data_IF_660131381109
#
_entry.id   IF_660131381109
#
_cell.length_a   1.000
_cell.length_b   1.000
_cell.length_c   1.000
_cell.angle_alpha   90.00
_cell.angle_beta   90.00
_cell.angle_gamma   90.00
#
_symmetry.space_group_name_H-M   'P 1'
#
loop_
_entity.id
_entity.type
_entity.pdbx_description
1 polymer ?
#
# COMPACT_ATOMS: atom_id res chain seq x y z
N UNK A 1 -16.59 37.16 49.44
CA UNK A 1 -15.04 37.17 50.09
C UNK A 1 -14.39 35.35 50.05
N UNK A 2 -13.40 35.46 48.56
CA UNK A 2 -11.69 33.84 49.17
C UNK A 2 -13.04 33.09 48.21
N UNK A 3 -12.62 32.63 47.19
CA UNK A 3 -11.56 31.90 46.53
C UNK A 3 -10.91 30.78 47.12
N UNK A 4 -10.48 30.19 46.62
CA UNK A 4 -9.56 28.82 46.03
C UNK A 4 -10.07 27.34 45.77
N UNK A 5 -10.42 27.08 44.59
CA UNK A 5 -9.19 26.54 43.94
C UNK A 5 -8.27 25.39 44.30
N UNK A 6 -8.78 24.58 43.90
CA UNK A 6 -7.35 22.67 43.43
C UNK A 6 -8.29 22.29 42.15
N UNK A 7 -7.55 22.72 41.31
CA UNK A 7 -7.40 21.54 40.08
C UNK A 7 -6.24 20.81 39.86
N UNK A 8 -6.39 19.38 40.29
CA UNK A 8 -5.27 18.50 40.88
C UNK A 8 -4.95 18.18 38.99
N UNK A 9 -4.02 18.24 38.44
CA UNK A 9 -3.11 17.76 37.62
C UNK A 9 -3.68 16.42 36.73
N UNK A 10 -4.13 16.85 35.48
CA UNK A 10 -4.14 15.98 34.10
C UNK A 10 -2.69 15.92 33.72
N UNK A 11 -1.41 15.47 34.10
CA UNK A 11 -0.37 15.68 33.16
C UNK A 11 0.99 14.44 33.16
N UNK A 12 0.44 13.63 32.82
CA UNK A 12 1.44 12.72 32.33
C UNK A 12 1.53 11.38 31.59
N UNK A 13 1.29 11.78 30.22
CA UNK A 13 0.98 11.57 29.29
C UNK A 13 1.40 11.37 28.03
N UNK A 14 2.49 12.68 27.73
CA UNK A 14 3.27 13.42 26.88
C UNK A 14 4.71 13.21 26.65
N UNK A 15 5.15 12.40 27.79
CA UNK A 15 6.62 12.65 27.40
C UNK A 15 7.14 11.11 27.00
N UNK A 16 6.17 9.93 26.63
CA UNK A 16 6.44 8.53 26.56
C UNK A 16 7.00 8.53 24.84
N UNK A 17 6.98 9.67 23.90
CA UNK A 17 7.26 9.11 22.36
C UNK A 17 8.32 9.86 21.84
N UNK A 18 8.82 10.52 23.27
CA UNK A 18 10.52 11.23 22.41
C UNK A 18 11.93 9.80 22.71
N UNK A 19 11.33 8.77 23.60
CA UNK A 19 12.62 7.86 23.85
C UNK A 19 12.06 6.36 23.07
N UNK A 20 11.28 6.85 21.87
CA UNK A 20 11.23 5.36 20.88
C UNK A 20 11.93 5.74 19.84
N UNK A 21 12.30 6.96 19.26
CA UNK A 21 13.24 6.76 18.09
C UNK A 21 14.99 6.68 18.78
N UNK A 22 15.32 6.18 19.27
CA UNK A 22 16.55 5.76 19.82
C UNK A 22 16.84 3.91 19.72
N UNK A 23 16.12 3.18 19.77
CA UNK A 23 16.36 1.91 19.36
C UNK A 23 15.30 1.36 18.49
N UNK A 24 15.40 1.97 17.19
CA UNK A 24 15.06 1.50 15.89
C UNK A 24 16.10 1.11 15.45
N UNK A 25 16.27 -0.69 15.19
CA UNK A 25 16.77 -1.27 14.68
C UNK A 25 16.76 -1.11 12.55
N UNK A 26 18.04 -0.90 12.51
CA UNK A 26 18.19 -0.33 11.07
C UNK A 26 17.70 -1.47 10.08
N UNK A 27 17.77 -2.81 10.42
CA UNK A 27 17.38 -3.90 9.49
C UNK A 27 16.79 -5.09 10.57
N UNK A 28 15.61 -5.80 10.90
CA UNK A 28 15.27 -7.14 11.39
C UNK A 28 15.79 -7.86 10.68
N UNK A 29 15.90 -9.26 10.99
CA UNK A 29 16.71 -10.27 10.71
C UNK A 29 15.41 -11.17 10.34
N UNK A 30 14.99 -11.01 8.60
CA UNK A 30 14.16 -11.94 8.35
C UNK A 30 14.08 -13.59 8.70
N UNK A 31 14.90 -13.97 8.34
CA UNK A 31 15.16 -15.77 8.97
C UNK A 31 14.87 -15.80 10.34
N UNK A 32 14.85 -14.99 11.45
CA UNK A 32 14.90 -14.77 12.48
C UNK A 32 12.93 -15.02 12.26
N UNK A 33 12.55 -13.70 11.82
CA UNK A 33 11.46 -13.70 11.77
C UNK A 33 10.55 -14.76 11.14
N UNK A 34 10.69 -15.13 10.13
CA UNK A 34 10.24 -16.85 9.75
C UNK A 34 9.88 -17.47 10.72
N UNK A 35 10.98 -17.72 11.91
CA UNK A 35 10.36 -18.85 12.64
C UNK A 35 9.07 -18.59 13.83
N UNK A 36 9.73 -16.64 13.85
CA UNK A 36 8.40 -16.37 15.12
C UNK A 36 7.05 -15.91 14.43
N UNK A 37 7.06 -16.11 13.05
CA UNK A 37 5.66 -16.16 12.18
C UNK A 37 5.44 -17.61 12.25
N UNK A 38 6.08 -18.86 12.55
CA UNK A 38 5.79 -19.73 12.02
C UNK A 38 5.18 -20.31 13.40
N UNK A 39 6.29 -20.39 14.82
CA UNK A 39 5.71 -19.92 16.15
C UNK A 39 4.49 -19.81 16.51
N UNK A 40 3.92 -18.38 16.13
CA UNK A 40 2.50 -17.70 16.09
C UNK A 40 1.65 -18.52 15.41
N UNK A 41 2.04 -19.74 15.18
CA UNK A 41 1.00 -20.32 13.79
C UNK A 41 0.78 -19.65 12.57
N UNK A 42 1.59 -18.34 12.12
CA UNK A 42 1.16 -17.23 11.15
C UNK A 42 1.09 -17.70 9.76
N UNK A 43 -0.10 -17.88 8.92
CA UNK A 43 0.34 -18.18 7.75
C UNK A 43 0.55 -16.69 7.11
N UNK A 44 1.74 -16.66 6.24
CA UNK A 44 2.27 -15.79 5.42
C UNK A 44 1.51 -15.69 4.38
N UNK A 45 0.76 -14.47 4.33
CA UNK A 45 0.18 -14.00 2.87
C UNK A 45 0.94 -12.92 1.89
N UNK A 46 0.50 -12.93 0.92
CA UNK A 46 0.91 -11.69 -0.16
C UNK A 46 -0.13 -10.33 -0.30
N UNK A 47 -0.13 -9.82 0.64
CA UNK A 47 -1.34 -8.67 0.94
C UNK A 47 -0.13 -7.41 1.33
N UNK A 48 0.18 -6.76 0.15
CA UNK A 48 0.93 -5.84 -0.47
C UNK A 48 0.13 -4.27 0.36
N UNK A 49 -1.28 -4.12 -0.07
CA UNK A 49 -2.11 -3.25 0.41
C UNK A 49 -2.06 -3.21 2.15
N UNK A 50 -2.52 -4.56 2.78
CA UNK A 50 -2.62 -4.71 4.59
C UNK A 50 -0.97 -4.50 5.15
N UNK A 51 -0.07 -5.08 4.30
CA UNK A 51 1.21 -4.31 5.48
C UNK A 51 1.67 -2.91 4.99
N UNK A 52 0.95 -2.28 4.16
CA UNK A 52 1.72 -0.91 3.63
C UNK A 52 0.52 0.08 4.07
N UNK A 53 -1.06 -0.26 4.74
CA UNK A 53 -1.67 0.75 5.27
C UNK A 53 -1.41 1.40 6.87
N UNK A 54 -0.41 0.66 7.36
CA UNK A 54 0.66 1.42 8.90
C UNK A 54 1.84 1.49 8.41
N UNK A 55 2.29 2.97 9.38
CA UNK A 55 3.53 2.86 9.64
C UNK A 55 4.24 1.64 10.69
N UNK A 56 5.21 1.41 10.27
CA UNK A 56 6.02 0.53 10.75
C UNK A 56 5.79 0.19 12.09
N UNK A 57 5.96 1.69 13.02
CA UNK A 57 5.87 1.53 14.69
C UNK A 57 4.22 0.82 14.96
N UNK A 58 3.32 1.40 14.37
CA UNK A 58 2.03 1.12 14.35
C UNK A 58 2.03 -0.49 14.26
N UNK A 59 2.75 -0.89 13.45
CA UNK A 59 2.78 -3.02 12.91
C UNK A 59 3.01 -3.83 13.66
N UNK A 60 4.26 -2.90 14.48
CA UNK A 60 5.11 -3.22 15.48
C UNK A 60 4.07 -2.80 16.57
N UNK A 61 3.45 -2.63 17.02
CA UNK A 61 2.12 -2.60 18.28
C UNK A 61 1.11 -2.87 18.12
N UNK A 62 0.44 -3.32 16.70
CA UNK A 62 -0.50 -4.46 16.66
C UNK A 62 -0.32 -6.37 16.61
N UNK A 63 1.19 -6.07 16.67
CA UNK A 63 1.75 -7.55 16.41
C UNK A 63 2.26 -7.77 18.05
N UNK A 64 1.90 -6.47 19.14
CA UNK A 64 2.03 -7.01 20.60
C UNK A 64 0.28 -7.73 20.46
N UNK A 65 -0.53 -7.13 20.09
CA UNK A 65 -1.99 -7.58 20.41
C UNK A 65 -2.62 -8.60 19.70
N UNK A 66 -2.25 -9.12 18.57
CA UNK A 66 -2.26 -10.46 17.43
C UNK A 66 -3.77 -9.00 17.21
N UNK A 67 -3.85 -8.04 16.45
CA UNK A 67 -4.70 -8.03 16.03
C UNK A 67 -4.43 -6.76 14.51
N UNK A 68 -5.93 -6.88 13.84
CA UNK A 68 -6.17 -6.28 12.66
C UNK A 68 -5.06 -6.84 11.37
N UNK A 69 -5.39 -8.27 11.96
CA UNK A 69 -4.62 -9.28 10.98
C UNK A 69 -3.17 -9.52 11.20
N UNK A 70 -2.58 -8.81 11.98
CA UNK A 70 -1.26 -9.34 12.45
C UNK A 70 -1.19 -10.36 13.29
N UNK A 71 -0.14 -11.12 13.36
CA UNK A 71 0.29 -12.30 14.56
C UNK A 71 0.30 -11.86 16.11
N UNK A 72 0.08 -12.61 17.25
CA UNK A 72 0.78 -11.89 18.23
C UNK A 72 1.88 -12.97 18.76
N UNK A 73 2.76 -11.58 19.08
CA UNK A 73 4.53 -12.15 18.84
C UNK A 73 5.01 -11.84 20.48
N UNK A 74 4.50 -13.57 20.85
CA UNK A 74 4.85 -13.55 22.58
C UNK A 74 6.11 -13.26 22.67
N UNK A 75 7.01 -12.19 22.37
CA UNK A 75 8.12 -12.18 23.47
C UNK A 75 8.28 -10.72 23.99
N UNK A 76 8.93 -10.45 25.11
CA UNK A 76 9.63 -9.64 25.57
C UNK A 76 10.65 -8.42 25.08
N UNK A 77 11.23 -9.18 24.09
CA UNK A 77 12.73 -8.70 22.91
C UNK A 77 11.37 -7.91 21.70
N UNK A 78 11.89 -6.56 22.09
CA UNK A 78 11.55 -6.16 20.68
C UNK A 78 11.89 -6.44 19.50
N UNK A 79 13.24 -6.52 19.25
CA UNK A 79 14.28 -7.19 18.33
C UNK A 79 13.28 -8.11 17.47
N UNK A 80 12.82 -8.76 17.92
CA UNK A 80 12.11 -10.22 17.58
C UNK A 80 10.46 -9.49 16.92
N UNK A 81 9.63 -8.89 17.16
CA UNK A 81 8.80 -7.70 16.24
C UNK A 81 9.48 -7.25 15.06
N UNK A 82 10.61 -6.77 15.34
CA UNK A 82 11.05 -5.98 14.06
C UNK A 82 11.70 -6.76 13.19
N UNK A 83 12.52 -8.41 13.42
CA UNK A 83 12.47 -9.57 13.16
C UNK A 83 11.49 -9.67 11.95
N UNK A 84 10.29 -10.17 13.01
CA UNK A 84 8.80 -10.75 12.21
C UNK A 84 8.03 -10.06 11.32
N UNK A 85 8.47 -8.27 11.39
CA UNK A 85 8.23 -7.17 10.39
C UNK A 85 9.14 -7.76 8.97
N UNK A 86 10.23 -7.78 9.41
CA UNK A 86 11.29 -7.92 8.30
C UNK A 86 10.68 -9.26 7.37
N UNK A 87 10.47 -10.14 7.66
CA UNK A 87 9.62 -11.38 7.38
C UNK A 87 8.63 -11.47 7.09
N UNK A 88 7.58 -10.50 6.90
CA UNK A 88 6.55 -9.78 6.45
C UNK A 88 6.99 -9.53 5.12
N UNK A 89 8.08 -8.02 5.50
CA UNK A 89 8.91 -7.03 4.45
C UNK A 89 9.12 -7.71 3.15
N UNK A 90 9.67 -9.45 3.53
CA UNK A 90 11.01 -9.48 2.53
C UNK A 90 9.74 -10.85 1.73
N UNK A 91 8.71 -10.64 2.11
CA UNK A 91 7.27 -11.52 1.04
C UNK A 91 6.42 -10.84 0.79
N UNK A 92 6.23 -9.51 1.03
CA UNK A 92 5.73 -8.38 0.26
C UNK A 92 6.06 -7.09 -0.23
N UNK A 93 5.26 -6.58 -1.52
CA UNK A 93 5.71 -5.29 -1.75
C UNK A 93 5.83 -4.08 -0.79
N UNK A 94 7.22 -3.55 -0.80
CA UNK A 94 7.27 -2.60 -0.01
C UNK A 94 6.69 -1.07 -0.90
N UNK A 95 5.67 -0.43 -0.31
CA UNK A 95 5.13 1.09 -0.27
C UNK A 95 6.46 1.98 -0.17
N UNK A 96 7.73 2.12 0.58
CA UNK A 96 8.73 2.44 0.45
C UNK A 96 9.53 2.46 -1.27
N UNK A 97 9.65 1.34 -2.20
CA UNK A 97 9.82 1.27 -3.09
C UNK A 97 8.71 1.81 -4.72
N UNK A 98 8.00 2.36 -3.96
CA UNK A 98 7.02 2.76 -4.73
C UNK A 98 6.99 4.37 -4.61
N UNK A 99 7.59 4.93 -3.62
CA UNK A 99 7.20 6.90 -3.12
C UNK A 99 7.43 7.38 -4.10
N UNK A 100 8.09 6.97 -5.45
CA UNK A 100 8.68 7.39 -6.26
C UNK A 100 9.25 9.51 -5.50
N UNK A 101 9.67 9.50 -4.44
CA UNK A 101 10.39 10.65 -3.68
C UNK A 101 8.99 11.78 -3.07
N UNK A 102 7.96 10.78 -2.60
CA UNK A 102 7.22 11.15 -2.01
C UNK A 102 7.85 11.28 -0.57
N UNK A 103 7.25 11.85 0.64
CA UNK A 103 7.51 12.08 2.12
C UNK A 103 6.24 11.81 2.66
N UNK A 104 4.87 12.03 2.23
CA UNK A 104 3.09 11.76 2.81
C UNK A 104 2.46 10.64 2.15
N UNK A 105 1.94 9.88 2.63
CA UNK A 105 0.79 8.96 2.20
C UNK A 105 -0.50 9.39 2.56
N UNK A 106 -1.53 9.54 1.98
CA UNK A 106 -3.10 9.31 2.00
C UNK A 106 -3.20 8.03 1.95
N UNK A 107 -3.47 7.13 3.16
CA UNK A 107 -4.72 5.83 2.73
C UNK A 107 -5.73 5.86 3.00
N UNK A 108 -6.56 5.96 1.51
CA UNK A 108 -7.49 5.84 1.22
C UNK A 108 -8.53 4.19 1.10
N UNK A 109 -9.70 3.45 1.20
CA UNK A 109 -10.18 2.80 0.89
C UNK A 109 -11.21 3.67 -0.20
N UNK A 110 -11.26 2.44 -1.44
CA UNK A 110 -11.64 3.27 -2.43
C UNK A 110 -12.79 2.16 -2.75
N UNK A 111 -14.24 2.24 -3.55
CA UNK A 111 -14.76 1.29 -3.95
C UNK A 111 -15.18 1.68 -5.57
N UNK A 112 -15.17 0.73 -6.37
CA UNK A 112 -15.53 1.01 -7.79
C UNK A 112 -17.02 1.22 -7.63
N UNK A 113 -17.74 2.85 -8.23
CA UNK A 113 -18.87 3.37 -8.19
C UNK A 113 -19.28 2.35 -10.00
N UNK A 114 -20.76 2.21 -9.82
CA UNK A 114 -21.49 1.54 -11.37
C UNK A 114 -20.96 2.08 -12.10
N UNK A 115 -20.58 3.09 -13.00
CA UNK A 115 -19.93 3.73 -13.79
C UNK A 115 -18.70 3.46 -13.95
N UNK A 116 -17.57 3.01 -13.19
CA UNK A 116 -16.22 2.40 -12.97
C UNK A 116 -16.71 1.02 -13.36
N UNK A 117 -17.56 -0.12 -13.22
CA UNK A 117 -17.40 -1.15 -12.91
C UNK A 117 -18.33 -1.21 -14.38
N UNK A 118 -18.82 -0.74 -14.68
CA UNK A 118 -19.90 -0.67 -16.34
C UNK A 118 -18.40 -0.19 -17.34
N UNK A 119 -17.43 0.63 -17.18
CA UNK A 119 -16.24 0.80 -18.14
C UNK A 119 -15.41 -0.40 -18.43
N UNK A 120 -15.14 -0.96 -17.06
CA UNK A 120 -14.18 -2.65 -16.85
C UNK A 120 -14.99 -3.41 -17.26
N UNK A 121 -16.07 -3.71 -17.45
CA UNK A 121 -16.44 -4.33 -18.16
C UNK A 121 -17.26 -4.68 -19.82
N UNK A 122 -17.17 -3.17 -19.88
CA UNK A 122 -17.99 -3.11 -21.64
C UNK A 122 -16.52 -2.40 -22.25
N UNK A 123 -15.79 -1.89 -21.19
CA UNK A 123 -14.64 -1.25 -22.68
C UNK A 123 -13.49 -2.04 -22.30
N UNK A 124 -13.19 -2.54 -21.27
CA UNK A 124 -11.94 -3.89 -20.29
C UNK A 124 -11.65 -4.74 -20.87
N UNK A 125 -13.39 -5.23 -20.90
CA UNK A 125 -13.67 -6.64 -20.48
C UNK A 125 -13.37 -7.78 -19.44
N UNK A 126 -12.98 -6.74 -18.63
CA UNK A 126 -12.53 -7.39 -17.57
C UNK A 126 -13.69 -8.20 -16.29
N UNK A 127 -13.47 -9.74 -16.28
CA UNK A 127 -14.72 -10.56 -14.98
C UNK A 127 -14.63 -9.38 -14.40
N UNK A 128 -16.57 -9.57 -14.19
CA UNK A 128 -17.52 -9.37 -12.59
C UNK A 128 -16.81 -9.51 -11.50
N UNK A 129 -16.18 -10.75 -11.06
CA UNK A 129 -15.66 -11.21 -10.58
C UNK A 129 -14.01 -10.74 -9.60
N UNK A 130 -13.62 -9.88 -10.26
CA UNK A 130 -12.53 -9.07 -10.37
C UNK A 130 -12.60 -7.85 -10.00
N UNK A 131 -13.64 -7.13 -10.20
CA UNK A 131 -13.87 -5.76 -9.81
C UNK A 131 -14.72 -5.45 -8.30
N UNK A 132 -15.58 -6.08 -7.69
CA UNK A 132 -16.18 -6.22 -6.68
C UNK A 132 -15.45 -6.41 -5.34
N UNK A 133 -14.07 -5.77 -5.20
CA UNK A 133 -13.37 -5.20 -4.63
C UNK A 133 -13.17 -3.81 -3.86
N UNK A 134 -12.98 -3.70 -2.33
CA UNK A 134 -12.63 -2.72 -1.43
C UNK A 134 -11.29 -2.48 -1.64
N UNK A 135 -10.72 -1.66 -2.31
CA UNK A 135 -9.10 -1.89 -2.34
C UNK A 135 -8.56 -0.08 -1.84
N UNK A 136 -7.76 -0.60 -1.26
CA UNK A 136 -6.78 0.98 -0.70
C UNK A 136 -5.65 1.31 -1.75
N UNK A 137 -6.01 2.72 -1.84
CA UNK A 137 -5.26 3.65 -2.59
C UNK A 137 -4.33 4.49 -1.55
N UNK A 138 -3.08 4.42 -1.70
CA UNK A 138 -2.15 5.13 -1.30
C UNK A 138 -1.72 6.58 -2.51
N UNK A 139 -2.30 7.58 -1.62
CA UNK A 139 -2.40 8.68 -2.64
C UNK A 139 -0.85 9.32 -1.80
N UNK A 140 0.29 9.57 -2.80
CA UNK A 140 1.63 10.00 -2.65
C UNK A 140 1.92 11.31 -2.99
N UNK A 141 2.04 11.84 -2.00
CA UNK A 141 2.66 13.40 -1.76
C UNK A 141 4.27 13.79 -1.52
N UNK A 142 4.45 14.79 -1.59
CA UNK A 142 5.92 15.97 -1.43
C UNK A 142 5.66 16.70 -0.82
N UNK A 143 5.73 16.54 0.74
CA UNK A 143 5.30 18.16 1.27
C UNK A 143 6.95 18.65 2.13
N UNK A 144 8.07 17.85 1.55
CA UNK A 144 8.75 18.93 2.25
C UNK A 144 9.53 18.27 3.71
N UNK A 145 9.08 17.40 4.10
CA UNK A 145 9.12 16.35 5.40
C UNK A 145 10.43 15.46 5.40
N UNK A 146 10.86 15.52 6.49
CA UNK A 146 12.33 14.90 6.90
C UNK A 146 11.49 13.45 7.04
N UNK A 147 11.00 12.50 6.61
CA UNK A 147 10.89 11.27 6.47
C UNK A 147 9.34 11.21 6.53
N UNK A 148 8.85 10.24 6.11
CA UNK A 148 7.49 9.12 5.80
C UNK A 148 6.55 9.44 6.50
N UNK A 149 5.57 10.03 6.24
CA UNK A 149 4.02 10.46 7.50
C UNK A 149 3.12 9.41 6.54
N UNK A 150 2.05 8.94 7.26
CA UNK A 150 1.31 8.04 6.80
C UNK A 150 -0.57 8.78 7.14
N UNK A 151 -0.97 9.48 6.29
CA UNK A 151 -2.12 10.32 6.74
C UNK A 151 -3.15 9.33 6.50
N UNK A 152 -4.52 9.15 7.64
CA UNK A 152 -5.15 8.07 7.49
C UNK A 152 -6.83 8.95 7.23
N UNK A 153 -7.65 8.65 6.44
CA UNK A 153 -8.96 9.22 6.26
C UNK A 153 -9.58 9.96 6.87
N UNK A 154 -9.34 10.05 8.25
CA UNK A 154 -10.29 10.53 9.02
C UNK A 154 -9.56 11.63 9.49
N UNK A 155 -8.12 12.18 9.51
CA UNK A 155 -7.13 13.12 10.22
C UNK A 155 -6.83 14.21 8.96
N UNK A 156 -8.81 15.02 9.07
CA UNK A 156 -8.73 16.19 8.44
C UNK A 156 -7.60 16.59 8.11
N UNK A 157 -7.25 17.65 9.81
CA UNK A 157 -6.10 18.98 9.85
C UNK A 157 -4.72 18.15 8.98
N UNK A 158 -4.51 16.96 8.91
CA UNK A 158 -3.38 16.44 8.27
C UNK A 158 -3.51 16.25 7.06
N UNK A 159 -4.89 15.91 6.24
CA UNK A 159 -5.69 15.97 4.92
C UNK A 159 -4.84 17.05 4.43
N UNK A 160 -5.37 18.20 5.07
CA UNK A 160 -5.23 19.51 4.27
C UNK A 160 -4.46 20.41 4.31
N UNK A 161 -3.37 19.60 4.37
CA UNK A 161 -2.10 19.76 3.99
C UNK A 161 -1.55 19.40 3.21
N UNK A 162 -2.23 18.06 2.85
CA UNK A 162 -1.66 17.53 1.43
C UNK A 162 -2.66 17.93 0.26
N UNK A 163 -1.75 18.66 -0.45
CA UNK A 163 -2.21 20.19 -1.96
C UNK A 163 -2.48 18.97 -3.10
N UNK A 164 -3.13 19.33 -3.94
CA UNK A 164 -3.10 19.02 -5.57
C UNK A 164 -1.93 18.93 -5.87
N UNK A 165 -0.93 20.00 -5.61
CA UNK A 165 0.31 20.42 -6.61
C UNK A 165 1.39 19.81 -5.82
N UNK A 166 1.09 19.35 -4.91
CA UNK A 166 2.51 18.65 -4.08
C UNK A 166 2.36 17.00 -4.23
N UNK A 167 0.89 16.81 -4.54
CA UNK A 167 1.04 15.17 -4.88
C UNK A 167 2.26 14.76 -6.26
N UNK A 168 2.38 13.83 -5.96
CA UNK A 168 2.98 13.37 -7.48
C UNK A 168 2.73 11.85 -7.66
N UNK A 169 2.09 10.77 -7.20
CA UNK A 169 1.31 9.64 -7.98
C UNK A 169 0.34 9.17 -6.88
N UNK A 170 0.36 8.04 -7.35
CA UNK A 170 -0.72 7.12 -6.53
C UNK A 170 0.33 5.58 -6.22
N UNK A 171 0.40 4.79 -5.19
CA UNK A 171 0.63 3.50 -5.19
C UNK A 171 -0.46 2.45 -4.98
N UNK A 172 -0.73 1.07 -5.66
CA UNK A 172 -2.13 0.31 -5.51
C UNK A 172 -1.46 -1.29 -5.64
N UNK A 173 -1.60 -1.84 -4.28
CA UNK A 173 -1.15 -3.26 -4.75
C UNK A 173 -2.71 -3.76 -4.74
N UNK A 174 -2.54 -4.77 -5.88
CA UNK A 174 -3.61 -6.06 -6.24
C UNK A 174 -3.61 -7.31 -6.76
N UNK A 175 -3.97 -8.44 -6.57
CA UNK A 175 -3.93 -9.78 -7.39
C UNK A 175 -4.05 -9.37 -8.66
N UNK A 176 -3.37 -10.40 -9.41
CA UNK A 176 -3.69 -10.22 -10.95
C UNK A 176 -4.88 -10.94 -11.47
N UNK A 177 -5.87 -10.32 -11.82
CA UNK A 177 -6.74 -11.56 -12.22
C UNK A 177 -6.85 -12.52 -13.21
N UNK A 178 -7.10 -13.37 -12.74
CA UNK A 178 -6.86 -14.71 -13.60
C UNK A 178 -5.54 -15.50 -13.81
N UNK A 179 -4.43 -14.41 -13.66
CA UNK A 179 -3.05 -15.04 -13.59
C UNK A 179 -2.82 -15.60 -12.30
N UNK A 180 -2.53 -17.09 -13.13
CA UNK A 180 -2.28 -18.39 -12.22
C UNK A 180 -3.09 -18.79 -11.20
N UNK A 181 -4.02 -18.63 -11.00
CA UNK A 181 -5.14 -18.57 -10.04
C UNK A 181 -5.24 -17.61 -9.30
N UNK A 182 -4.62 -16.53 -9.52
CA UNK A 182 -5.07 -15.26 -9.08
C UNK A 182 -3.96 -14.33 -7.48
N UNK A 183 -3.33 -15.47 -7.45
CA UNK A 183 -2.96 -15.85 -6.39
C UNK A 183 -1.68 -14.83 -6.38
N UNK A 184 -1.33 -13.84 -7.46
CA UNK A 184 -0.07 -13.11 -7.77
C UNK A 184 -0.50 -11.79 -7.27
N UNK A 185 0.43 -10.90 -6.96
CA UNK A 185 0.33 -9.69 -6.15
C UNK A 185 0.97 -8.61 -7.39
N UNK A 186 0.30 -7.57 -8.13
CA UNK A 186 0.97 -6.74 -8.53
C UNK A 186 0.79 -5.59 -7.85
N UNK A 187 2.04 -4.79 -7.50
CA UNK A 187 2.09 -3.36 -7.04
C UNK A 187 2.72 -2.54 -7.53
N UNK A 188 2.13 -1.35 -7.92
CA UNK A 188 2.03 -0.32 -9.32
C UNK A 188 1.99 0.75 -8.44
N UNK A 189 3.18 1.56 -8.97
CA UNK A 189 3.11 2.93 -8.75
C UNK A 189 2.80 3.50 -10.13
N UNK A 190 1.76 5.01 -9.63
CA UNK A 190 0.81 5.30 -10.73
C UNK A 190 1.21 6.84 -10.79
N UNK A 191 1.67 7.96 -11.66
CA UNK A 191 1.96 9.46 -11.79
C UNK A 191 0.28 10.01 -12.24
N UNK A 192 0.42 11.17 -11.89
CA UNK A 192 -1.18 11.76 -12.34
C UNK A 192 -1.83 11.64 -13.54
N UNK A 193 -1.10 11.25 -14.12
CA UNK A 193 -2.01 11.66 -15.38
C UNK A 193 -1.86 9.59 -15.73
N UNK A 194 -1.77 9.06 -14.77
CA UNK A 194 -2.30 7.40 -15.30
C UNK A 194 -1.50 6.80 -15.82
N UNK A 195 0.14 7.24 -15.51
CA UNK A 195 1.15 6.28 -16.12
C UNK A 195 2.08 5.59 -15.16
N UNK A 196 2.09 4.43 -15.47
CA UNK A 196 3.04 3.21 -14.53
C UNK A 196 4.52 3.90 -14.22
N UNK A 197 4.62 4.23 -13.51
CA UNK A 197 6.10 4.76 -13.27
C UNK A 197 6.95 3.44 -12.72
N UNK A 198 6.39 2.43 -11.64
CA UNK A 198 6.84 1.25 -11.41
C UNK A 198 5.98 0.28 -11.43
N UNK A 199 6.53 -0.92 -11.55
CA UNK A 199 5.35 -2.54 -11.13
C UNK A 199 6.79 -3.15 -10.76
N UNK A 200 5.93 -4.04 -9.57
CA UNK A 200 6.08 -5.08 -9.21
C UNK A 200 5.40 -6.26 -8.50
N UNK A 201 6.22 -7.36 -9.55
CA UNK A 201 4.84 -8.71 -9.11
C UNK A 201 5.55 -9.39 -8.07
N UNK A 202 4.45 -10.05 -7.16
CA UNK A 202 4.99 -11.08 -6.14
C UNK A 202 4.27 -12.27 -6.15
N UNK A 203 4.59 -13.45 -5.97
CA UNK A 203 4.01 -14.71 -6.53
C UNK A 203 3.47 -14.98 -5.21
N UNK A 204 2.78 -15.79 -4.69
CA UNK A 204 2.34 -16.35 -3.63
C UNK A 204 3.10 -16.85 -2.42
N UNK A 205 3.93 -17.24 -2.67
CA UNK A 205 5.01 -17.70 -2.04
C UNK A 205 5.97 -16.35 -1.25
N UNK A 206 5.64 -15.17 -1.92
CA UNK A 206 6.62 -14.06 -1.34
C UNK A 206 7.71 -13.98 -2.02
N UNK A 207 7.88 -14.47 -3.01
CA UNK A 207 9.24 -14.62 -3.76
C UNK A 207 8.88 -13.44 -5.01
N UNK A 208 9.78 -12.64 -5.61
CA UNK A 208 9.83 -11.46 -7.00
C UNK A 208 10.34 -12.54 -8.21
N UNK A 209 9.44 -13.25 -8.94
CA UNK A 209 9.97 -14.02 -10.22
C UNK A 209 10.55 -12.75 -11.02
N UNK A 210 11.94 -13.20 -11.34
CA UNK A 210 13.03 -12.53 -11.94
C UNK A 210 12.17 -11.95 -13.51
N UNK A 211 11.77 -13.47 -13.72
CA UNK A 211 11.24 -13.09 -15.05
C UNK A 211 9.60 -12.37 -15.20
N UNK A 212 8.71 -12.53 -14.37
CA UNK A 212 8.03 -12.00 -14.28
C UNK A 212 8.17 -10.51 -14.20
N UNK A 213 8.81 -10.11 -13.14
CA UNK A 213 9.47 -8.32 -12.89
C UNK A 213 9.93 -8.28 -14.19
N UNK A 214 10.75 -8.69 -14.71
CA UNK A 214 11.56 -8.16 -16.12
C UNK A 214 10.34 -7.87 -17.57
N UNK A 215 9.36 -8.57 -17.57
CA UNK A 215 7.97 -9.04 -18.17
C UNK A 215 7.39 -7.27 -17.82
N UNK A 216 7.06 -7.49 -16.41
CA UNK A 216 6.04 -6.09 -16.14
C UNK A 216 6.83 -5.33 -16.28
N UNK A 217 8.49 -4.78 -15.65
CA UNK A 217 9.36 -3.33 -16.12
C UNK A 217 8.86 -3.02 -17.20
N UNK A 218 8.44 -3.69 -18.73
CA UNK A 218 8.02 -3.37 -19.96
C UNK A 218 7.24 -2.79 -19.86
N UNK A 219 5.81 -3.12 -18.99
CA UNK A 219 4.82 -1.53 -18.67
C UNK A 219 5.37 -0.15 -18.33
N UNK A 220 6.34 -0.21 -17.78
CA UNK A 220 6.90 1.22 -17.11
C UNK A 220 6.51 2.27 -18.30
N UNK A 221 5.82 3.50 -17.82
CA UNK A 221 6.09 4.83 -18.88
C UNK A 221 4.70 4.58 -19.67
N UNK A 222 3.81 3.10 -19.74
CA UNK A 222 2.38 3.36 -20.73
C UNK A 222 1.57 2.98 -19.70
N UNK A 223 -0.07 3.87 -20.27
CA UNK A 223 -0.99 3.95 -19.34
C UNK A 223 -1.04 5.46 -19.72
N UNK A 224 -2.56 5.77 -19.90
CA UNK A 224 -3.05 7.21 -19.86
C UNK A 224 -4.30 7.41 -19.59
N UNK A 225 -4.83 8.16 -19.24
CA UNK A 225 -6.13 8.95 -18.47
C UNK A 225 -6.83 8.42 -19.05
N UNK A 226 -7.99 8.14 -18.92
CA UNK A 226 -8.99 7.38 -19.97
C UNK A 226 -8.69 6.80 -21.47
N UNK A 227 -7.99 6.05 -20.96
CA UNK A 227 -7.67 4.81 -21.82
C UNK A 227 -7.57 3.67 -21.20
N UNK A 228 -8.69 2.50 -21.95
CA UNK A 228 -9.19 1.15 -21.34
C UNK A 228 -8.62 0.05 -21.84
N UNK A 229 -7.87 0.77 -22.98
CA UNK A 229 -7.11 -0.86 -23.82
C UNK A 229 -6.15 -1.25 -23.33
N UNK A 230 -5.81 -2.31 -23.89
CA UNK A 230 -5.00 -3.20 -22.89
C UNK A 230 -3.40 -2.50 -23.40
N UNK A 231 -2.55 -2.54 -22.24
CA UNK A 231 -1.43 -2.10 -22.75
C UNK A 231 -0.68 -2.55 -23.28
N UNK A 232 0.36 -2.12 -24.06
CA UNK A 232 1.29 -2.26 -25.03
C UNK A 232 2.55 -2.46 -24.40
N UNK A 233 3.06 -3.54 -23.87
CA UNK A 233 4.55 -3.79 -23.44
C UNK A 233 5.51 -3.67 -24.46
N UNK A 234 5.41 -4.18 -25.84
CA UNK A 234 6.51 -4.54 -26.84
C UNK A 234 7.29 -5.56 -26.82
N UNK A 235 7.71 -6.42 -27.39
CA UNK A 235 8.90 -7.05 -27.61
C UNK A 235 7.90 -8.78 -27.80
N UNK A 236 8.75 -9.58 -27.38
CA UNK A 236 8.56 -11.33 -27.42
C UNK A 236 8.87 -11.99 -26.30
N UNK A 237 8.34 -13.15 -25.86
CA UNK A 237 8.41 -13.87 -24.91
C UNK A 237 7.34 -14.51 -24.29
N UNK A 238 7.59 -15.48 -23.73
CA UNK A 238 6.42 -16.71 -23.05
C UNK A 238 6.17 -15.88 -21.61
N UNK A 239 6.73 -15.59 -20.98
CA UNK A 239 6.37 -14.46 -19.44
C UNK A 239 5.84 -13.35 -19.85
N UNK A 240 6.22 -12.91 -21.08
CA UNK A 240 5.74 -11.70 -21.32
C UNK A 240 3.49 -11.88 -21.89
N UNK A 241 3.67 -13.04 -22.87
CA UNK A 241 2.47 -13.80 -23.32
C UNK A 241 1.49 -14.03 -22.13
N UNK A 242 1.76 -14.59 -21.08
CA UNK A 242 1.35 -15.18 -19.74
C UNK A 242 0.87 -13.80 -19.38
N UNK A 243 1.49 -12.81 -19.07
CA UNK A 243 1.60 -11.69 -17.93
C UNK A 243 0.91 -10.90 -18.21
N UNK A 244 1.39 -9.97 -19.92
CA UNK A 244 0.57 -9.19 -20.46
C UNK A 244 -0.93 -8.40 -20.24
N UNK A 245 -1.76 -9.43 -20.59
CA UNK A 245 -3.28 -8.97 -20.52
C UNK A 245 -3.84 -9.07 -19.15
N UNK A 246 -3.60 -10.05 -18.10
CA UNK A 246 -3.82 -10.48 -16.66
C UNK A 246 -2.73 -8.73 -15.85
N UNK A 247 -1.63 -8.45 -16.23
CA UNK A 247 -1.33 -7.08 -15.79
C UNK A 247 -1.72 -6.12 -16.23
N UNK A 248 -2.36 -5.70 -17.48
CA UNK A 248 -3.30 -4.79 -18.15
C UNK A 248 -4.11 -4.63 -17.83
N UNK A 249 -4.94 -5.95 -16.93
CA UNK A 249 -6.40 -6.04 -16.82
C UNK A 249 -5.95 -5.20 -14.88
N UNK A 250 -5.22 -5.85 -14.49
CA UNK A 250 -4.85 -5.04 -12.69
C UNK A 250 -4.73 -4.13 -12.84
N UNK A 251 -3.56 -3.52 -13.83
CA UNK A 251 -2.89 -2.02 -13.69
C UNK A 251 -4.31 -1.05 -14.36
N UNK A 252 -5.76 -1.71 -15.10
CA UNK A 252 -7.15 -1.10 -15.20
C UNK A 252 -7.72 -0.52 -14.18
N UNK A 253 -7.73 -1.97 -13.50
CA UNK A 253 -8.18 -2.15 -12.15
C UNK A 253 -7.71 -0.93 -11.24
N UNK A 254 -6.83 -0.64 -10.82
CA UNK A 254 -5.69 0.24 -10.38
C UNK A 254 -6.07 1.48 -10.81
N UNK A 255 -6.00 1.79 -11.91
CA UNK A 255 -6.30 3.28 -12.66
C UNK A 255 -7.70 4.07 -12.14
N UNK A 256 -9.07 3.31 -12.18
CA UNK A 256 -10.06 3.04 -12.03
C UNK A 256 -10.21 3.27 -10.00
N UNK A 257 -9.83 2.69 -9.39
CA UNK A 257 -9.27 3.07 -8.06
C UNK A 257 -8.51 3.93 -8.14
N UNK A 258 -7.99 4.84 -8.20
CA UNK A 258 -7.42 6.33 -8.32
C UNK A 258 -8.63 7.02 -8.68
N UNK A 259 -8.98 6.91 -9.82
CA UNK A 259 -10.37 7.90 -10.41
C UNK A 259 -10.95 7.90 -9.24
N UNK A 260 -11.53 6.71 -8.27
CA UNK A 260 -12.27 7.18 -7.55
C UNK A 260 -11.58 7.86 -6.41
N UNK A 261 -10.56 7.56 -5.71
CA UNK A 261 -10.03 8.60 -4.33
C UNK A 261 -9.86 9.99 -5.49
N UNK A 262 -9.63 10.38 -6.23
CA UNK A 262 -9.77 11.79 -6.90
C UNK A 262 -10.94 12.41 -6.81
N UNK A 263 -12.06 11.59 -6.99
CA UNK A 263 -13.55 11.76 -6.96
C UNK A 263 -13.88 12.70 -5.53
N UNK A 264 -13.81 11.78 -4.46
CA UNK A 264 -13.44 11.87 -3.31
C UNK A 264 -12.78 13.25 -2.65
N UNK A 265 -11.32 13.37 -3.43
CA UNK A 265 -10.97 14.34 -3.10
C UNK A 265 -11.33 15.70 -3.46
N UNK A 266 -11.67 15.88 -4.65
CA UNK A 266 -12.95 16.80 -5.25
C UNK A 266 -13.58 17.30 -4.59
N UNK A 267 -14.48 15.97 -4.01
CA UNK A 267 -15.30 16.40 -3.13
C UNK A 267 -14.89 17.50 -1.72
N UNK A 268 -13.67 16.95 -1.13
CA UNK A 268 -13.16 17.39 -0.01
C UNK A 268 -12.43 18.49 -0.24
N UNK A 269 -11.79 18.91 -0.92
CA UNK A 269 -10.86 20.13 -1.54
C UNK A 269 -11.21 21.05 -2.37
N UNK A 270 -12.75 21.16 -2.35
CA UNK A 270 -13.98 22.00 -3.05
C UNK A 270 -14.10 23.10 -1.43
N UNK A 271 -13.34 23.92 -1.01
CA UNK A 271 -12.85 25.01 -0.57
C UNK A 271 -12.28 26.18 -0.63
#
# INVERSE_FOLDING_TARGET
>A
MRVLSVATLVLFSLFALAARAADRPLIGDAKNGDKLLSAASFETRVDGAWLNRFPDDVIIEKMVRGDSGFPQIDSENVLDRWDALAALRAKNADLKDLLGGADAVLVMPTKLDEHAVARLKDQAKIPGSAIDEDRLVFGLYKTGASGLSFVGPKETKRRDKLKKDTKVGYAVFLPIPGFRGGKYEAAFAIDKDIRVLAVTVRAPDGSAPTDLNQAAARFVGKGARGQYAELKAGGAGKALGELARPLSDAFLLAAESVYMLEVDEREYFQF
#
